data_IF_728978488273
#
_entry.id   IF_728978488273
#
_cell.length_a   1.000
_cell.length_b   1.000
_cell.length_c   1.000
_cell.angle_alpha   90.00
_cell.angle_beta   90.00
_cell.angle_gamma   90.00
#
_symmetry.space_group_name_H-M   'P 1'
#
loop_
_entity.id
_entity.type
_entity.pdbx_description
1 polymer ?
#
# COMPACT_ATOMS: atom_id res chain seq x y z
N UNK A 1 14.47 14.94 -10.28
CA UNK A 1 13.91 14.42 -9.16
C UNK A 1 12.44 14.77 -9.36
N UNK A 2 11.61 13.88 -9.82
CA UNK A 2 10.58 13.66 -10.29
C UNK A 2 9.52 14.05 -9.06
N UNK A 3 9.24 15.73 -8.64
CA UNK A 3 8.45 15.99 -7.66
C UNK A 3 6.73 15.24 -7.74
N UNK A 4 6.60 15.35 -9.00
CA UNK A 4 4.99 14.48 -8.99
C UNK A 4 4.94 13.18 -8.62
N UNK A 5 6.00 12.45 -9.10
CA UNK A 5 5.96 11.16 -8.33
C UNK A 5 5.77 11.03 -6.70
N UNK A 6 6.35 11.76 -6.33
CA UNK A 6 6.72 11.79 -4.64
C UNK A 6 5.47 12.21 -4.05
N UNK A 7 4.85 13.94 -5.07
CA UNK A 7 4.07 14.13 -4.62
C UNK A 7 2.66 13.46 -4.15
N UNK A 8 2.63 12.95 -5.39
CA UNK A 8 1.10 11.64 -5.81
C UNK A 8 1.82 10.50 -5.10
N UNK A 9 2.76 9.76 -4.35
CA UNK A 9 3.08 8.93 -3.44
C UNK A 9 2.56 9.12 -1.93
N UNK A 10 3.33 10.15 -1.81
CA UNK A 10 3.08 10.96 -0.51
C UNK A 10 1.30 10.97 0.08
N UNK A 11 0.53 11.56 -1.50
CA UNK A 11 -0.54 12.49 -1.15
C UNK A 11 -1.42 10.91 -1.17
N UNK A 12 -1.19 10.12 -1.77
CA UNK A 12 -2.14 8.58 -1.76
C UNK A 12 -2.24 7.58 -0.50
N UNK A 13 -0.73 7.72 0.00
CA UNK A 13 -0.49 7.04 1.05
C UNK A 13 -1.22 8.31 2.19
N UNK A 14 -0.35 9.08 2.50
CA UNK A 14 -1.32 10.29 3.41
C UNK A 14 -2.55 9.72 3.44
N UNK A 15 -3.07 10.25 2.32
CA UNK A 15 -4.73 10.63 2.11
C UNK A 15 -5.31 9.12 2.66
N UNK A 16 -4.71 8.09 2.24
CA UNK A 16 -5.30 6.68 2.85
C UNK A 16 -5.13 6.11 4.35
N UNK A 17 -4.13 6.92 4.49
CA UNK A 17 -4.39 6.95 6.24
C UNK A 17 -4.82 8.06 6.94
N UNK A 18 -5.07 9.06 6.20
CA UNK A 18 -6.87 9.50 7.01
C UNK A 18 -7.61 9.27 7.15
N UNK A 19 -8.17 8.15 6.56
CA UNK A 19 -9.46 6.85 7.28
C UNK A 19 -9.31 6.53 8.34
N UNK A 20 -7.74 6.25 9.16
CA UNK A 20 -7.93 5.70 10.40
C UNK A 20 -8.05 6.70 11.56
N UNK A 21 -8.43 7.77 11.52
CA UNK A 21 -9.02 8.67 12.37
C UNK A 21 -10.45 8.47 12.08
N UNK A 22 -11.03 8.18 11.52
CA UNK A 22 -12.38 8.26 10.96
C UNK A 22 -12.62 7.20 11.30
N UNK A 23 -12.49 6.33 11.19
CA UNK A 23 -12.60 4.69 11.50
C UNK A 23 -12.96 4.68 13.34
N UNK A 24 -11.74 5.30 13.54
CA UNK A 24 -11.99 5.15 15.28
C UNK A 24 -13.03 5.64 16.20
N UNK A 25 -14.05 6.83 15.09
CA UNK A 25 -14.60 7.65 15.34
C UNK A 25 -16.13 7.28 15.14
N UNK A 26 -15.94 6.30 14.25
CA UNK A 26 -16.92 5.78 13.98
C UNK A 26 -17.63 4.22 14.40
N UNK A 27 -18.18 3.93 14.98
CA UNK A 27 -18.91 2.51 16.03
C UNK A 27 -19.02 1.85 14.52
N UNK A 28 -19.51 0.23 14.69
CA UNK A 28 -20.29 -0.40 13.74
C UNK A 28 -21.91 0.07 14.43
N UNK A 29 -22.65 0.09 12.65
CA UNK A 29 -23.96 0.18 12.60
C UNK A 29 -24.30 1.86 12.84
N UNK A 30 -23.37 2.71 13.05
CA UNK A 30 -23.46 4.35 12.97
C UNK A 30 -24.27 4.61 11.50
N UNK A 31 -25.04 4.95 11.36
CA UNK A 31 -26.20 5.63 9.98
C UNK A 31 -25.03 6.51 9.56
N UNK A 32 -25.51 6.23 7.98
CA UNK A 32 -24.37 7.65 7.26
C UNK A 32 -25.44 7.88 6.27
N UNK A 33 -25.20 9.31 6.08
CA UNK A 33 -26.51 10.09 5.81
C UNK A 33 -25.94 9.86 3.72
N UNK A 34 -27.06 9.85 2.81
CA UNK A 34 -26.77 10.03 1.18
C UNK A 34 -25.59 10.83 1.05
N UNK A 35 -25.66 11.86 1.36
CA UNK A 35 -24.70 12.73 1.06
C UNK A 35 -23.34 12.51 1.93
N UNK A 36 -23.06 11.98 2.88
CA UNK A 36 -21.98 10.91 3.61
C UNK A 36 -21.23 10.63 2.58
N UNK A 37 -22.08 9.47 2.02
CA UNK A 37 -21.89 7.83 1.51
C UNK A 37 -21.41 8.65 0.01
N UNK A 38 -21.52 9.42 -0.65
CA UNK A 38 -21.34 10.43 -1.77
C UNK A 38 -19.95 10.53 -1.93
N UNK A 39 -19.78 11.83 -0.65
CA UNK A 39 -18.58 12.23 -0.58
C UNK A 39 -17.69 11.49 -0.62
N UNK A 40 -17.77 9.94 0.67
CA UNK A 40 -16.98 9.05 0.85
C UNK A 40 -16.20 7.98 -0.28
N UNK A 41 -17.11 8.15 -1.37
CA UNK A 41 -16.98 7.33 -2.55
C UNK A 41 -16.50 7.90 -3.94
N UNK A 42 -16.44 9.09 -3.37
CA UNK A 42 -15.61 9.88 -4.29
C UNK A 42 -14.32 10.18 -3.64
N UNK A 43 -14.06 10.51 -2.68
CA UNK A 43 -13.07 10.23 -1.78
C UNK A 43 -11.87 8.77 -2.15
N UNK A 44 -12.87 7.65 -1.81
CA UNK A 44 -11.81 6.28 -2.08
C UNK A 44 -11.47 6.42 -3.66
N UNK A 45 -12.15 6.72 -4.57
CA UNK A 45 -12.09 6.30 -5.48
C UNK A 45 -10.70 7.05 -6.15
N UNK A 46 -11.25 8.42 -6.32
CA UNK A 46 -10.13 9.11 -6.20
C UNK A 46 -9.24 8.87 -6.03
N UNK A 47 -8.83 8.66 -4.39
CA UNK A 47 -7.47 8.38 -3.84
C UNK A 47 -6.98 6.63 -4.62
N UNK A 48 -8.17 6.24 -4.82
CA UNK A 48 -7.41 4.57 -5.90
C UNK A 48 -7.11 4.88 -7.14
N UNK A 49 -7.35 6.14 -7.79
CA UNK A 49 -7.01 6.35 -9.37
C UNK A 49 -5.87 7.09 -8.90
N UNK A 50 -5.42 7.94 -8.15
CA UNK A 50 -4.57 8.61 -7.78
C UNK A 50 -3.18 6.97 -7.33
N UNK A 51 -3.15 6.44 -6.70
CA UNK A 51 -2.56 5.37 -6.02
C UNK A 51 -1.92 4.37 -7.02
N UNK A 52 -3.28 3.93 -7.95
CA UNK A 52 -3.00 2.96 -9.02
C UNK A 52 -3.11 3.60 -10.40
N UNK A 53 -3.59 4.29 -10.83
CA UNK A 53 -3.38 5.45 -11.98
C UNK A 53 -1.90 5.87 -12.07
N UNK A 54 -1.99 6.75 -11.31
CA UNK A 54 -1.48 8.14 -11.73
C UNK A 54 0.04 7.87 -10.76
N UNK A 55 0.64 7.43 -9.73
CA UNK A 55 1.50 7.18 -9.02
C UNK A 55 2.59 6.48 -9.64
N UNK A 56 2.11 4.52 -10.26
CA UNK A 56 2.75 4.08 -11.29
C UNK A 56 3.45 4.62 -12.45
N UNK A 57 2.25 5.44 -13.07
CA UNK A 57 2.53 6.48 -14.29
C UNK A 57 3.83 7.11 -14.42
N UNK A 58 3.53 8.07 -13.02
CA UNK A 58 4.72 9.36 -12.68
C UNK A 58 5.91 8.40 -12.36
N UNK A 59 6.08 7.38 -11.84
CA UNK A 59 7.08 6.58 -11.84
C UNK A 59 7.46 6.49 -12.83
N UNK A 60 7.40 5.55 -13.78
CA UNK A 60 7.58 5.03 -15.19
C UNK A 60 8.04 6.17 -15.88
N UNK A 61 7.56 7.48 -15.85
CA UNK A 61 7.81 8.44 -16.50
C UNK A 61 9.42 9.15 -16.01
N UNK A 62 9.22 9.22 -14.75
CA UNK A 62 10.63 9.25 -13.65
C UNK A 62 12.02 8.79 -13.76
N UNK A 63 11.62 7.02 -14.29
CA UNK A 63 12.94 6.01 -14.91
C UNK A 63 13.12 6.18 -16.40
N UNK A 64 12.17 6.44 -16.95
CA UNK A 64 12.59 6.61 -18.85
C UNK A 64 12.97 7.74 -18.90
N UNK A 65 12.25 8.88 -18.48
CA UNK A 65 13.21 10.83 -18.53
C UNK A 65 14.19 10.95 -17.96
N UNK A 66 14.23 10.71 -16.33
CA UNK A 66 15.40 11.02 -15.97
C UNK A 66 16.57 10.53 -15.13
N UNK A 67 16.44 8.91 -15.03
CA UNK A 67 16.94 8.17 -15.03
C UNK A 67 17.80 7.20 -16.29
N UNK A 68 16.84 7.18 -17.17
CA UNK A 68 17.54 6.66 -18.70
C UNK A 68 16.89 4.97 -18.77
N UNK A 69 16.49 4.72 -17.40
CA UNK A 69 15.97 3.23 -17.62
C UNK A 69 15.66 2.61 -18.87
N UNK A 70 16.41 2.48 -20.10
CA UNK A 70 15.87 1.83 -21.40
C UNK A 70 16.51 -0.02 -21.37
N UNK A 71 16.38 -0.86 -22.47
CA UNK A 71 16.30 -1.63 -22.82
C UNK A 71 17.82 -1.86 -23.17
N UNK A 72 18.81 -1.04 -23.36
CA UNK A 72 19.57 -1.30 -23.82
C UNK A 72 21.07 -1.01 -22.70
N UNK A 73 20.49 -0.56 -21.57
CA UNK A 73 21.43 -0.62 -20.10
C UNK A 73 20.73 -2.08 -19.50
N UNK A 74 21.93 -2.71 -19.62
CA UNK A 74 21.88 -4.13 -19.42
C UNK A 74 22.88 -4.26 -18.27
N UNK A 75 21.97 -5.38 -17.13
CA UNK A 75 22.71 -4.77 -15.81
C UNK A 75 23.54 -6.20 -15.57
N UNK A 76 25.02 -6.47 -15.51
CA UNK A 76 25.75 -7.04 -15.60
C UNK A 76 26.01 -7.81 -13.79
N UNK A 77 25.79 -7.07 -13.00
CA UNK A 77 26.60 -7.08 -11.51
C UNK A 77 27.45 -7.45 -11.34
N UNK A 78 28.29 -7.52 -10.16
CA UNK A 78 29.59 -7.84 -10.03
C UNK A 78 30.25 -9.13 -10.01
N UNK A 79 31.45 -8.49 -11.15
CA UNK A 79 31.81 -9.69 -11.50
C UNK A 79 31.27 -10.43 -12.78
N UNK A 80 30.02 -10.21 -13.33
CA UNK A 80 29.07 -10.51 -14.46
C UNK A 80 28.44 -11.37 -14.50
N UNK A 81 28.23 -11.40 -12.76
CA UNK A 81 27.26 -12.99 -12.65
C UNK A 81 25.81 -12.66 -13.67
N UNK A 82 25.15 -11.93 -13.55
CA UNK A 82 24.31 -11.13 -14.71
C UNK A 82 24.35 -10.65 -15.80
N UNK A 83 25.24 -11.82 -16.51
CA UNK A 83 25.59 -11.20 -18.35
C UNK A 83 24.95 -12.46 -19.15
N UNK A 84 24.31 -12.07 -19.88
CA UNK A 84 23.35 -13.03 -20.50
C UNK A 84 23.83 -14.08 -21.38
N UNK A 85 23.56 -15.39 -21.48
CA UNK A 85 24.08 -16.20 -22.75
C UNK A 85 24.00 -15.39 -23.99
N UNK A 86 23.09 -14.60 -24.65
CA UNK A 86 23.41 -13.75 -25.55
C UNK A 86 24.54 -13.27 -25.74
N UNK A 87 25.14 -12.48 -24.39
CA UNK A 87 26.70 -12.00 -24.38
C UNK A 87 27.29 -12.73 -24.10
N UNK A 88 28.15 -13.53 -24.04
CA UNK A 88 28.16 -14.89 -23.63
C UNK A 88 28.33 -15.02 -22.31
N UNK A 89 27.84 -15.02 -21.59
CA UNK A 89 27.31 -14.97 -19.62
C UNK A 89 26.73 -16.28 -19.61
N UNK A 90 26.73 -16.64 -18.37
CA UNK A 90 25.55 -17.69 -18.05
C UNK A 90 24.25 -17.48 -17.31
N UNK A 91 23.92 -16.41 -17.52
CA UNK A 91 22.44 -16.02 -17.25
C UNK A 91 21.25 -15.87 -18.21
N UNK A 92 20.28 -16.54 -17.80
CA UNK A 92 18.87 -17.29 -18.85
C UNK A 92 18.25 -16.44 -19.77
N UNK A 93 18.71 -15.39 -19.06
CA UNK A 93 17.61 -14.30 -19.64
C UNK A 93 18.98 -12.54 -19.76
N UNK A 94 18.04 -11.75 -20.70
CA UNK A 94 18.65 -10.03 -20.40
C UNK A 94 17.89 -9.70 -19.63
N UNK A 95 18.41 -8.89 -18.56
CA UNK A 95 18.27 -8.06 -17.42
C UNK A 95 18.81 -6.70 -17.74
N UNK A 96 17.37 -6.50 -18.37
CA UNK A 96 17.22 -4.70 -18.69
C UNK A 96 17.32 -3.78 -17.51
N UNK A 97 17.57 -2.39 -17.21
CA UNK A 97 16.77 -1.21 -16.37
C UNK A 97 15.57 -1.02 -16.60
N UNK A 98 14.99 -1.69 -17.99
CA UNK A 98 13.49 -1.51 -18.13
C UNK A 98 12.73 -2.62 -16.88
N UNK A 99 13.29 -3.69 -16.96
CA UNK A 99 12.74 -4.62 -16.05
C UNK A 99 12.91 -3.87 -15.18
N UNK A 100 13.94 -3.56 -14.25
CA UNK A 100 14.21 -3.00 -12.67
C UNK A 100 13.02 -2.28 -12.69
N UNK A 101 12.56 -1.17 -13.75
CA UNK A 101 11.62 -0.09 -13.84
C UNK A 101 10.08 -0.90 -13.43
N UNK A 102 10.03 -1.86 -14.00
CA UNK A 102 8.81 -2.69 -13.98
C UNK A 102 8.66 -3.53 -12.59
N UNK A 103 9.49 -4.05 -11.94
CA UNK A 103 9.60 -4.67 -11.14
C UNK A 103 9.46 -3.33 -10.25
N UNK A 104 9.98 -2.24 -10.02
CA UNK A 104 9.80 -1.38 -9.14
C UNK A 104 8.22 -1.19 -8.92
N UNK A 105 7.31 -0.43 -10.26
CA UNK A 105 6.10 -0.61 -10.36
C UNK A 105 5.22 -1.60 -9.25
N UNK A 106 5.64 -2.73 -9.80
CA UNK A 106 5.38 -4.01 -9.15
C UNK A 106 5.24 -3.94 -7.57
N UNK A 107 6.11 -3.55 -7.10
CA UNK A 107 6.12 -2.74 -5.59
C UNK A 107 5.63 -2.10 -5.29
N UNK A 108 5.16 -0.93 -6.02
CA UNK A 108 4.35 0.07 -5.68
C UNK A 108 3.13 -0.75 -5.39
N UNK A 109 2.62 -1.27 -6.39
CA UNK A 109 1.46 -1.66 -6.75
C UNK A 109 0.84 -2.67 -5.20
N UNK A 110 1.65 -3.49 -4.93
CA UNK A 110 2.08 -4.76 -3.69
C UNK A 110 1.88 -3.82 -2.43
N UNK A 111 2.63 -2.67 -2.35
CA UNK A 111 2.53 -1.35 -1.32
C UNK A 111 0.82 -1.00 -1.25
N UNK A 112 0.31 -0.64 -2.48
CA UNK A 112 -1.20 -0.09 -2.20
C UNK A 112 -1.89 -1.44 -1.69
N UNK A 113 -1.69 -2.66 -2.58
CA UNK A 113 -2.65 -3.50 -2.19
C UNK A 113 -2.93 -3.95 -0.57
N UNK A 114 -1.49 -3.92 0.45
CA UNK A 114 -0.89 -4.12 1.87
C UNK A 114 -1.82 -3.30 2.42
N UNK A 115 -1.52 -1.76 2.01
CA UNK A 115 -1.93 -0.92 2.30
C UNK A 115 -4.02 -0.67 2.56
N UNK A 116 -4.68 -1.07 1.27
CA UNK A 116 -5.81 -1.61 1.08
C UNK A 116 -6.01 -3.05 2.11
N UNK A 117 -5.53 -3.73 2.32
CA UNK A 117 -6.09 -4.98 3.40
C UNK A 117 -5.79 -4.35 4.66
N UNK A 118 -4.46 -3.95 4.55
CA UNK A 118 -4.79 -2.83 6.21
C UNK A 118 -5.94 -2.31 6.78
N UNK A 119 -6.00 -1.52 6.02
CA UNK A 119 -7.34 -0.44 6.12
C UNK A 119 -8.56 -1.19 5.74
N UNK A 120 -8.70 -2.01 5.62
CA UNK A 120 -9.70 -2.98 5.70
C UNK A 120 -10.34 -3.58 6.64
N UNK A 121 -9.20 -4.17 7.03
CA UNK A 121 -8.86 -4.90 8.43
C UNK A 121 -9.41 -4.28 9.26
N UNK A 122 -8.67 -2.83 9.78
CA UNK A 122 -9.21 -1.81 10.75
C UNK A 122 -10.68 -1.64 10.46
N UNK A 123 -11.16 -1.45 8.91
CA UNK A 123 -12.41 -0.74 9.45
C UNK A 123 -13.48 -2.09 9.66
N UNK A 124 -13.31 -3.06 9.64
CA UNK A 124 -13.79 -4.15 9.70
C UNK A 124 -14.01 -4.66 11.55
N UNK A 125 -12.84 -4.56 11.55
CA UNK A 125 -12.72 -4.40 13.55
C UNK A 125 -12.84 -3.17 14.15
N UNK A 126 -13.78 -1.96 13.57
CA UNK A 126 -13.91 -0.65 14.36
C UNK A 126 -15.42 -1.21 14.73
N UNK A 127 -14.76 -0.52 16.16
CA UNK A 127 -15.54 -0.83 17.65
C UNK A 127 -15.52 -2.19 18.53
N UNK A 128 -15.00 -3.18 17.61
CA UNK A 128 -14.72 -4.45 18.67
C UNK A 128 -13.52 -3.44 19.54
N UNK A 129 -14.10 -3.78 21.01
CA UNK A 129 -13.17 -3.17 21.92
C UNK A 129 -12.27 -4.14 22.17
N UNK A 130 -11.44 -3.78 22.23
CA UNK A 130 -10.27 -4.55 23.46
C UNK A 130 -11.04 -5.38 24.11
N UNK A 131 -10.86 -7.23 23.76
CA UNK A 131 -12.03 -7.91 24.37
C UNK A 131 -11.65 -7.56 25.61
N UNK A 132 -12.61 -7.13 26.55
CA UNK A 132 -12.26 -7.36 28.03
C UNK A 132 -11.68 -8.17 28.71
N UNK A 133 -10.20 -8.36 29.01
CA UNK A 133 -10.29 -9.68 29.33
C UNK A 133 -11.37 -10.20 30.06
N UNK A 134 -11.72 -11.10 30.03
CA UNK A 134 -13.07 -11.75 30.46
C UNK A 134 -12.27 -11.90 32.04
N UNK A 135 -13.06 -11.22 33.01
CA UNK A 135 -12.08 -11.68 34.53
C UNK A 135 -12.47 -12.97 35.22
N UNK A 136 -11.22 -13.98 35.09
CA UNK A 136 -11.81 -15.29 35.57
C UNK A 136 -12.71 -15.54 36.07
N UNK A 137 -13.70 -15.69 35.76
CA UNK A 137 -14.69 -15.61 36.58
C UNK A 137 -14.62 -17.23 37.08
N UNK A 138 -15.15 -17.16 38.78
CA UNK A 138 -15.18 -18.42 39.37
C UNK A 138 -16.13 -19.26 38.49
N UNK A 139 -15.93 -21.22 39.04
CA UNK A 139 -17.05 -22.02 38.63
C UNK A 139 -18.09 -21.20 39.22
N UNK A 140 -18.76 -20.50 40.13
CA UNK A 140 -19.76 -20.05 40.57
C UNK A 140 -20.34 -18.51 39.90
N UNK A 141 -19.96 -17.96 39.01
CA UNK A 141 -20.13 -16.66 37.99
C UNK A 141 -19.57 -15.38 39.35
N UNK A 142 -18.21 -15.54 40.37
CA UNK A 142 -18.17 -14.28 40.47
C UNK A 142 -16.77 -13.74 40.41
N UNK A 143 -16.81 -12.15 40.34
CA UNK A 143 -15.44 -12.18 39.53
C UNK A 143 -14.29 -12.20 40.87
N UNK A 144 -13.20 -12.78 40.78
CA UNK A 144 -12.22 -12.93 41.13
C UNK A 144 -11.16 -11.62 41.19
N UNK A 145 -11.34 -10.52 40.52
CA UNK A 145 -10.78 -9.53 40.84
C UNK A 145 -11.55 -8.03 41.06
N UNK A 146 -11.63 -7.25 41.45
CA UNK A 146 -12.68 -6.12 41.74
C UNK A 146 -12.19 -5.47 40.46
N UNK A 147 -13.39 -4.41 40.23
CA UNK A 147 -13.21 -3.90 38.59
C UNK A 147 -12.97 -2.89 39.46
N UNK A 148 -11.53 -2.40 38.76
CA UNK A 148 -10.94 -0.66 38.43
C UNK A 148 -11.98 -0.13 37.78
#
# INVERSE_FOLDING_TARGET
MNEAFLFSFILSTAGALLVLPYAKRRPKGTPTSWGEAMLASVYVFGLMFVAFGIVPDKFIAHADAELGWNKNLIIYGPGDIFKPQALGGNFPFTMSYEAVRDIVVVVIHVWYFGLLIFLWSVWQKRGDGTPSKELATSSFGRPLVKKS
#
